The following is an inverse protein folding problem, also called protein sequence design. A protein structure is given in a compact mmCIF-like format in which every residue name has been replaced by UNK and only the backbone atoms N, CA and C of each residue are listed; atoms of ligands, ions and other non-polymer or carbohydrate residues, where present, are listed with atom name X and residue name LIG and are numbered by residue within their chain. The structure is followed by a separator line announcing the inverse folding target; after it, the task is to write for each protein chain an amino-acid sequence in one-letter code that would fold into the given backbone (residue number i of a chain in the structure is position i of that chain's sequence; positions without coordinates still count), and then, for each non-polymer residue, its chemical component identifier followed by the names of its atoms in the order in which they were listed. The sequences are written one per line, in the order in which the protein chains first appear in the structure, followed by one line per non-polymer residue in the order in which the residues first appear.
data_IF_939255028704
#
_entry.id   IF_939255028704
#
_cell.length_a   1.000
_cell.length_b   1.000
_cell.length_c   1.000
_cell.angle_alpha   90.00
_cell.angle_beta   90.00
_cell.angle_gamma   90.00
#
_symmetry.space_group_name_H-M   'P 1'
#
loop_
_entity.id
_entity.type
_entity.pdbx_description
1 polymer ?
#
# COMPACT_ATOMS: atom_id res chain seq x y z
N UNK A 1 -3.48 -10.54 24.27
CA UNK A 1 -4.72 -9.93 24.32
C UNK A 1 -4.15 -8.95 23.39
N UNK A 2 -3.57 -7.93 23.93
CA UNK A 2 -3.10 -6.82 23.08
C UNK A 2 -2.16 -7.04 21.98
N UNK A 3 -1.90 -8.23 21.99
CA UNK A 3 -1.10 -8.69 20.77
C UNK A 3 -1.91 -8.38 19.15
N UNK A 4 -3.17 -8.90 19.11
CA UNK A 4 -3.79 -9.18 17.96
C UNK A 4 -3.70 -7.66 17.39
N UNK A 5 -3.65 -6.49 18.37
CA UNK A 5 -3.95 -5.20 17.30
C UNK A 5 -2.55 -4.80 17.08
N UNK A 6 -1.34 -5.12 18.11
CA UNK A 6 -0.14 -5.35 17.19
C UNK A 6 0.17 -5.34 16.40
N UNK A 7 -0.59 -6.93 16.10
CA UNK A 7 -0.19 -7.61 14.94
C UNK A 7 -1.10 -7.08 13.61
N UNK A 8 -1.72 -6.54 14.02
CA UNK A 8 -2.83 -5.81 12.94
C UNK A 8 -2.26 -4.60 12.54
N UNK A 9 -1.95 -3.59 13.15
CA UNK A 9 -1.58 -2.68 12.48
C UNK A 9 -0.15 -2.62 12.10
N UNK A 10 0.79 -3.74 12.58
CA UNK A 10 2.17 -3.53 11.69
C UNK A 10 1.85 -3.44 10.35
N UNK A 11 1.51 -4.58 9.63
CA UNK A 11 1.95 -4.42 8.10
C UNK A 11 0.85 -3.58 7.99
N UNK A 12 0.30 -2.55 8.54
CA UNK A 12 -0.44 -1.43 7.78
C UNK A 12 0.00 -0.77 6.66
N UNK A 13 1.43 0.07 7.13
CA UNK A 13 1.65 0.93 6.02
C UNK A 13 2.06 0.27 5.32
N UNK A 14 2.62 -1.02 5.08
CA UNK A 14 3.53 -1.45 3.86
C UNK A 14 2.25 -2.15 3.07
N UNK A 15 1.07 -2.55 3.36
CA UNK A 15 -0.44 -2.96 2.97
C UNK A 15 -1.12 -1.67 1.98
N UNK A 16 -0.80 -0.69 2.49
CA UNK A 16 -1.09 0.21 2.44
C UNK A 16 -0.91 1.00 1.26
N UNK A 17 0.73 1.46 1.34
CA UNK A 17 1.60 1.72 0.22
C UNK A 17 1.38 0.49 -1.22
N UNK A 18 1.06 -0.49 -1.04
CA UNK A 18 0.74 -1.35 -1.99
C UNK A 18 -0.88 -1.13 -2.49
N UNK A 19 -1.27 -0.36 -1.56
CA UNK A 19 -2.67 -0.04 -2.31
C UNK A 19 -2.71 1.33 -2.98
N UNK A 20 -1.90 1.91 -2.74
CA UNK A 20 -1.51 3.27 -3.04
C UNK A 20 -1.12 3.30 -4.99
N UNK A 21 -0.18 1.90 -4.79
CA UNK A 21 0.86 1.93 -5.94
C UNK A 21 -0.02 1.37 -6.83
N UNK A 22 -1.21 0.12 -6.61
CA UNK A 22 -2.12 -0.23 -7.54
C UNK A 22 -3.00 0.89 -8.20
N UNK A 23 -3.51 1.84 -7.06
CA UNK A 23 -4.50 2.60 -7.51
C UNK A 23 -3.47 3.78 -8.64
N UNK A 24 -2.24 3.95 -8.14
CA UNK A 24 -1.68 5.04 -9.36
C UNK A 24 -1.24 3.88 -10.47
N UNK A 25 -1.52 2.58 -10.63
CA UNK A 25 -0.90 2.01 -12.20
C UNK A 25 -0.20 1.51 -12.11
N UNK A 26 0.69 1.37 -11.20
CA UNK A 26 1.79 0.31 -11.08
C UNK A 26 2.20 -0.88 -10.64
N UNK A 27 1.00 -1.61 -10.46
CA UNK A 27 0.35 -2.65 -10.84
C UNK A 27 1.72 -4.23 -11.31
N UNK A 28 2.31 -3.48 -12.68
CA UNK A 28 3.17 -4.06 -12.99
C UNK A 28 4.40 -3.41 -13.83
N UNK A 29 4.84 -2.40 -12.74
CA UNK A 29 5.59 -1.41 -13.33
C UNK A 29 6.62 -1.34 -11.90
N UNK A 30 7.95 -0.80 -12.67
CA UNK A 30 8.92 -0.31 -11.05
C UNK A 30 8.40 0.85 -10.65
N UNK A 31 9.00 1.12 -9.84
CA UNK A 31 8.45 2.29 -9.01
C UNK A 31 10.17 2.69 -8.23
N UNK A 32 10.27 4.16 -7.61
CA UNK A 32 11.25 4.08 -6.53
C UNK A 32 10.77 4.75 -5.89
N UNK A 33 11.40 5.23 -4.07
CA UNK A 33 10.70 5.88 -3.35
C UNK A 33 10.04 6.89 -3.57
N UNK A 34 10.29 7.96 -4.33
CA UNK A 34 10.15 9.18 -4.98
C UNK A 34 8.81 9.01 -5.14
N UNK A 35 8.66 8.15 -6.18
CA UNK A 35 6.95 7.80 -6.31
C UNK A 35 6.21 7.38 -5.71
N UNK A 36 7.03 6.77 -4.62
CA UNK A 36 5.65 6.02 -3.52
C UNK A 36 5.29 8.04 -3.07
N UNK A 37 6.31 8.28 -2.48
CA UNK A 37 5.61 9.40 -1.73
C UNK A 37 5.12 10.62 -2.64
N UNK A 38 4.76 10.47 -3.93
CA UNK A 38 4.15 11.02 -4.58
C UNK A 38 2.88 10.52 -4.92
N UNK A 39 2.91 9.48 -5.15
CA UNK A 39 1.70 8.36 -5.61
C UNK A 39 0.77 8.27 -3.99
N UNK A 40 1.27 7.99 -3.28
CA UNK A 40 1.00 8.28 -1.94
C UNK A 40 -0.06 9.44 -1.68
N UNK A 41 0.91 10.70 -2.33
CA UNK A 41 -0.37 11.61 -1.72
C UNK A 41 -1.42 11.78 -2.21
N UNK A 42 -0.84 11.30 -3.78
CA UNK A 42 -2.48 12.24 -4.52
C UNK A 42 -3.72 10.83 -4.63
N UNK A 43 -3.11 9.47 -4.21
CA UNK A 43 -3.57 8.50 -4.59
C UNK A 43 -4.75 8.72 -2.74
N UNK A 44 -3.88 8.47 -1.68
CA UNK A 44 -4.35 7.94 -0.58
C UNK A 44 -4.63 9.84 0.37
N UNK A 45 -4.42 10.73 -0.70
CA UNK A 45 -4.63 11.92 0.29
C UNK A 45 -3.96 12.36 1.87
N UNK A 46 -2.68 11.58 1.80
CA UNK A 46 -1.43 11.56 3.00
C UNK A 46 -0.36 11.43 2.89
N UNK A 47 0.66 12.41 3.84
CA UNK A 47 1.28 12.58 3.34
C UNK A 47 2.62 11.66 4.08
N UNK A 48 3.55 11.21 3.68
CA UNK A 48 4.70 10.50 4.26
C UNK A 48 5.88 10.78 4.28
N UNK A 49 6.58 11.44 5.33
CA UNK A 49 8.02 11.21 5.43
C UNK A 49 8.64 10.16 4.21
N UNK A 50 10.08 10.79 4.00
CA UNK A 50 10.96 10.31 3.66
C UNK A 50 10.91 8.55 4.49
N UNK A 51 11.53 8.92 6.05
CA UNK A 51 11.70 7.55 6.82
C UNK A 51 10.42 6.69 6.56
N UNK A 52 9.67 6.98 6.35
CA UNK A 52 8.24 6.40 6.79
C UNK A 52 8.23 5.51 5.58
N UNK A 53 8.66 6.17 4.51
CA UNK A 53 8.17 5.65 3.34
C UNK A 53 9.17 4.38 3.10
N UNK A 54 10.39 4.98 3.56
CA UNK A 54 11.83 3.72 3.79
C UNK A 54 11.68 2.65 4.17
N UNK A 55 10.92 3.08 5.23
CA UNK A 55 10.42 2.02 6.78
C UNK A 55 9.53 1.07 6.00
N UNK A 56 8.49 1.55 5.10
CA UNK A 56 7.13 0.32 4.78
C UNK A 56 7.82 0.15 3.76
N UNK A 57 8.34 0.37 2.97
CA UNK A 57 9.16 -0.05 1.73
C UNK A 57 9.84 -1.18 2.21
N UNK A 58 11.35 -1.70 3.40
CA UNK A 58 11.70 -2.21 3.39
C UNK A 58 10.48 -3.21 4.57
N UNK A 59 9.60 -3.10 5.05
CA UNK A 59 8.34 -3.84 5.26
C UNK A 59 7.94 -4.82 4.08
N UNK A 60 7.22 -4.08 3.09
CA UNK A 60 7.04 -4.20 2.06
C UNK A 60 7.17 -5.39 1.69
N UNK A 61 9.00 -5.52 1.06
CA UNK A 61 9.94 -6.35 0.64
C UNK A 61 9.73 -7.74 1.81
N UNK A 62 10.30 -7.39 3.20
CA UNK A 62 10.13 -8.42 4.25
C UNK A 62 9.28 -9.56 4.03
N UNK A 63 7.75 -8.65 3.39
CA UNK A 63 6.77 -9.25 3.78
C UNK A 63 5.89 -9.76 2.50
N UNK A 64 6.66 -9.92 1.34
CA UNK A 64 6.72 -10.43 0.32
C UNK A 64 5.98 -9.84 -0.71
N UNK A 65 5.54 -8.61 -0.54
CA UNK A 65 4.68 -7.63 -0.96
C UNK A 65 5.30 -7.02 -2.38
N UNK A 66 6.53 -7.04 -2.62
CA UNK A 66 7.68 -5.97 -2.93
C UNK A 66 8.43 -6.74 -3.31
N UNK A 67 9.40 -6.48 -4.68
CA UNK A 67 10.52 -7.20 -4.49
C UNK A 67 11.61 -5.62 -5.19
N UNK A 68 12.68 -6.03 -5.10
CA UNK A 68 14.19 -4.46 -5.01
C UNK A 68 14.84 -5.06 -5.72
N UNK A 69 15.05 -4.26 -7.05
CA UNK A 69 16.41 -4.50 -8.04
C UNK A 69 17.71 -3.73 -7.47
N UNK A 70 18.98 -3.92 -8.03
CA UNK A 70 19.79 -3.80 -7.41
C UNK A 70 19.85 -1.84 -7.84
N UNK A 71 19.08 -1.87 -8.58
CA UNK A 71 19.25 -0.22 -8.82
C UNK A 71 18.16 0.28 -7.90
N UNK A 72 17.56 -0.11 -6.97
CA UNK A 72 16.53 0.44 -6.33
C UNK A 72 15.91 0.48 -6.56
N UNK A 73 15.10 0.08 -7.56
CA UNK A 73 13.82 0.06 -8.11
C UNK A 73 12.56 -1.05 -7.47
N UNK A 74 11.70 -0.98 -6.89
CA UNK A 74 10.39 -1.40 -6.54
C UNK A 74 9.22 -2.40 -7.50
N UNK A 75 8.91 -3.29 -7.22
CA UNK A 75 7.81 -3.88 -7.96
C UNK A 75 7.15 -4.61 -7.12
N UNK A 76 5.68 -4.27 -7.13
CA UNK A 76 4.67 -5.47 -6.86
C UNK A 76 4.84 -6.72 -7.16
N UNK A 77 4.87 -7.70 -6.23
CA UNK A 77 4.50 -9.00 -6.68
C UNK A 77 3.33 -9.60 -6.53
N UNK A 78 3.07 -10.42 -7.02
CA UNK A 78 1.02 -10.93 -6.82
C UNK A 78 0.81 -10.68 -5.53
N UNK A 79 1.56 -10.58 -4.64
CA UNK A 79 0.90 -10.89 -3.23
C UNK A 79 0.67 -8.85 -2.64
N UNK A 80 1.50 -9.02 -3.37
CA UNK A 80 1.47 -7.27 -2.84
C UNK A 80 0.32 -6.23 -3.63
N UNK A 81 0.24 -7.01 -5.12
CA UNK A 81 -0.94 -6.76 -5.82
C UNK A 81 -2.25 -6.97 -5.45
N UNK A 82 -2.32 -8.28 -4.65
CA UNK A 82 -3.79 -8.36 -3.89
C UNK A 82 -3.98 -7.61 -2.77
N UNK A 83 -2.90 -7.77 -1.79
CA UNK A 83 -3.00 -6.98 -0.94
C UNK A 83 -3.58 -5.14 -1.12
N UNK A 84 -3.17 -4.60 -1.96
CA UNK A 84 -3.19 -3.52 -2.67
C UNK A 84 -5.24 -3.45 -2.82
N UNK A 85 -5.14 -4.47 -3.84
CA UNK A 85 -6.54 -4.33 -4.22
C UNK A 85 -7.47 -4.94 -2.91
N UNK A 86 -7.08 -5.62 -2.27
CA UNK A 86 -7.91 -6.06 -1.13
C UNK A 86 -7.91 -4.67 -0.26
N UNK A 87 -7.19 -3.95 0.05
CA UNK A 87 -7.51 -2.49 0.58
C UNK A 87 -8.32 -1.17 -0.08
N UNK A 88 -7.82 -1.70 -1.54
CA UNK A 88 -9.16 -0.67 -2.35
C UNK A 88 -10.48 -1.14 -2.13
N UNK A 89 -10.53 -2.03 -2.06
CA UNK A 89 -12.24 -3.05 -2.13
C UNK A 89 -12.61 -2.68 -0.62
N UNK A 90 -12.20 -2.89 0.25
CA UNK A 90 -12.43 -2.49 1.45
C UNK A 90 -12.90 -0.93 1.42
N UNK A 91 -12.29 0.14 0.84
CA UNK A 91 -12.34 1.32 1.08
C UNK A 91 -13.55 1.04 -0.02
N UNK A 92 -13.54 0.92 -0.98
CA UNK A 92 -15.08 1.49 -1.80
C UNK A 92 -15.97 0.82 -0.85
N UNK A 93 -15.63 -0.59 -0.62
CA UNK A 93 -17.13 -1.22 0.07
C UNK A 93 -17.40 0.13 1.04
N UNK A 94 -16.78 0.06 2.18
CA UNK A 94 -16.88 1.43 2.64
C UNK A 94 -17.62 2.65 2.40
N UNK A 95 -17.52 3.02 0.94
CA UNK A 95 -18.32 4.03 0.39
C UNK A 95 -19.54 3.37 -0.16
N UNK A 96 -19.34 2.45 -0.99
CA UNK A 96 -20.53 1.62 -1.66
C UNK A 96 -21.75 1.51 -0.74
N UNK A 97 -21.66 0.96 0.37
CA UNK A 97 -21.96 1.00 1.59
C UNK A 97 -22.72 1.91 1.69
N UNK A 98 -22.20 2.97 2.59
CA UNK A 98 -22.96 4.38 2.09
C UNK A 98 -24.06 4.59 1.20
N UNK A 99 -23.28 4.70 -0.02
CA UNK A 99 -24.65 4.78 -0.88
C UNK A 99 -25.36 3.34 -1.26
N UNK A 100 -25.36 2.34 -0.92
CA UNK A 100 -26.66 1.56 -0.85
C UNK A 100 -27.52 2.06 0.45
N UNK A 101 -26.80 2.72 1.66
CA UNK A 101 -27.60 2.74 2.44
C UNK A 101 -28.59 3.74 2.05
N UNK A 102 -28.28 4.95 1.33
CA UNK A 102 -28.61 5.93 0.97
C UNK A 102 -29.91 5.51 -0.02
N UNK A 103 -30.12 4.68 -0.73
CA UNK A 103 -31.21 3.84 -1.56
C UNK A 103 -32.27 3.17 -0.44
#
# INVERSE_FOLDING_TARGET
MNEQHATMEVPEWSAKICAAMVAGGYSQKTFEADDVVRIFKEEMNDSLSTLEVWTALQDAVSEGFMVVNRLGQYRLTTSGVEIGAYILRDMDTGLDDLGIQNM
#
